data_IF_017169725928
#
_entry.id   IF_017169725928
#
_cell.length_a   1.000
_cell.length_b   1.000
_cell.length_c   1.000
_cell.angle_alpha   90.00
_cell.angle_beta   90.00
_cell.angle_gamma   90.00
#
_symmetry.space_group_name_H-M   'P 1'
#
loop_
_entity.id
_entity.type
_entity.pdbx_description
1 polymer ?
#
# COMPACT_ATOMS: atom_id res chain seq x y z
N UNK A 1 -47.63 5.93 -42.24
CA UNK A 1 -47.46 7.21 -41.36
C UNK A 1 -46.82 7.85 -40.22
N UNK A 2 -45.89 8.82 -40.41
CA UNK A 2 -44.71 8.53 -39.45
C UNK A 2 -46.02 9.57 -38.38
N UNK A 3 -46.95 10.09 -38.36
CA UNK A 3 -47.84 10.64 -37.50
C UNK A 3 -48.34 9.59 -36.69
N UNK A 4 -48.95 8.62 -37.31
CA UNK A 4 -49.08 7.35 -36.40
C UNK A 4 -48.45 6.63 -35.95
N UNK A 5 -46.97 6.41 -35.97
CA UNK A 5 -45.72 5.89 -35.21
C UNK A 5 -45.31 6.77 -34.19
N UNK A 6 -45.53 8.37 -34.24
CA UNK A 6 -45.22 8.72 -33.05
C UNK A 6 -46.50 8.90 -32.25
N UNK A 7 -47.47 8.96 -32.63
CA UNK A 7 -48.65 8.79 -31.42
C UNK A 7 -48.52 7.51 -30.87
N UNK A 8 -48.22 6.19 -31.23
CA UNK A 8 -47.77 4.94 -30.70
C UNK A 8 -47.09 5.02 -29.63
N UNK A 9 -45.89 5.73 -30.34
CA UNK A 9 -44.95 5.82 -29.32
C UNK A 9 -44.59 6.86 -27.95
N UNK A 10 -45.75 7.09 -27.80
CA UNK A 10 -45.93 8.69 -26.49
C UNK A 10 -45.76 7.91 -25.39
N UNK A 11 -46.37 6.46 -25.50
CA UNK A 11 -46.67 5.67 -24.26
C UNK A 11 -45.22 5.49 -23.67
N UNK A 12 -44.26 4.99 -24.73
CA UNK A 12 -42.97 4.58 -24.47
C UNK A 12 -42.19 5.48 -23.93
N UNK A 13 -42.04 6.85 -24.71
CA UNK A 13 -41.54 7.78 -24.54
C UNK A 13 -41.83 8.41 -22.90
N UNK A 14 -43.17 8.56 -22.67
CA UNK A 14 -43.50 8.62 -21.08
C UNK A 14 -42.92 7.75 -20.25
N UNK A 15 -43.31 6.38 -20.42
CA UNK A 15 -42.82 5.32 -18.91
C UNK A 15 -41.03 5.59 -18.90
N UNK A 16 -40.26 5.69 -20.22
CA UNK A 16 -38.50 6.34 -20.32
C UNK A 16 -38.50 7.58 -19.27
N UNK A 17 -38.95 8.71 -19.79
CA UNK A 17 -39.28 9.71 -18.28
C UNK A 17 -39.67 9.64 -17.13
N UNK A 18 -40.39 8.85 -16.74
CA UNK A 18 -40.46 8.07 -15.52
C UNK A 18 -40.08 7.26 -14.85
N UNK A 19 -39.20 6.51 -15.54
CA UNK A 19 -38.18 5.70 -15.10
C UNK A 19 -37.16 6.40 -14.81
N UNK A 20 -36.74 7.78 -15.52
CA UNK A 20 -35.06 8.46 -15.23
C UNK A 20 -35.71 9.63 -14.15
N UNK A 21 -36.97 9.99 -13.96
CA UNK A 21 -37.40 11.02 -13.21
C UNK A 21 -37.19 10.22 -12.02
N UNK A 22 -37.58 9.25 -11.78
CA UNK A 22 -37.95 8.18 -10.52
C UNK A 22 -36.33 7.81 -10.09
N UNK A 23 -35.23 7.32 -10.76
CA UNK A 23 -34.04 6.88 -10.38
C UNK A 23 -33.12 8.00 -10.32
N UNK A 24 -33.56 9.48 -10.26
CA UNK A 24 -33.15 10.62 -10.25
C UNK A 24 -33.24 11.23 -8.85
N UNK A 25 -34.76 11.00 -8.47
CA UNK A 25 -34.98 11.12 -7.33
C UNK A 25 -34.38 10.61 -6.27
N UNK A 26 -34.78 8.74 -6.01
CA UNK A 26 -34.04 7.89 -5.57
C UNK A 26 -32.78 8.54 -4.87
N UNK A 27 -31.78 8.64 -6.29
CA UNK A 27 -30.44 8.99 -6.29
C UNK A 27 -30.03 9.76 -5.26
N UNK A 28 -31.04 11.04 -5.41
CA UNK A 28 -30.87 12.49 -4.63
C UNK A 28 -31.11 12.23 -3.60
N UNK A 29 -32.58 11.26 -2.92
CA UNK A 29 -32.40 11.11 -1.67
C UNK A 29 -31.36 9.83 -0.78
N UNK A 30 -30.57 8.88 -1.74
CA UNK A 30 -29.61 8.26 -1.58
C UNK A 30 -28.37 8.88 -1.42
N UNK A 31 -28.10 9.91 -1.88
CA UNK A 31 -26.77 11.12 -1.79
C UNK A 31 -27.02 11.80 -0.90
N UNK A 32 -28.32 12.52 -0.56
CA UNK A 32 -28.29 12.83 1.11
C UNK A 32 -28.06 12.54 2.33
N UNK A 33 -28.52 11.19 2.45
CA UNK A 33 -27.71 9.89 3.14
C UNK A 33 -26.61 9.75 3.29
N UNK A 34 -26.20 9.65 2.01
CA UNK A 34 -24.70 8.83 2.43
C UNK A 34 -24.15 10.50 3.03
N UNK A 35 -24.24 11.43 2.29
CA UNK A 35 -23.27 12.55 3.19
C UNK A 35 -23.83 12.78 4.46
N UNK A 36 -25.16 12.51 4.84
CA UNK A 36 -25.28 12.72 6.27
C UNK A 36 -24.00 11.53 7.05
N UNK A 37 -24.42 10.88 6.68
CA UNK A 37 -23.46 9.56 7.32
C UNK A 37 -21.73 9.81 7.16
N UNK A 38 -21.55 10.61 6.21
CA UNK A 38 -20.20 11.30 5.93
C UNK A 38 -19.54 12.22 6.84
N UNK A 39 -20.56 12.76 7.04
CA UNK A 39 -20.44 13.82 8.22
C UNK A 39 -20.30 13.16 9.48
N UNK A 40 -21.04 12.04 9.44
CA UNK A 40 -20.89 11.49 11.07
C UNK A 40 -21.86 12.07 12.03
N UNK A 41 -22.96 12.83 11.29
CA UNK A 41 -24.19 13.11 11.95
C UNK A 41 -25.29 12.23 11.85
N UNK A 42 -25.44 11.56 11.29
CA UNK A 42 -26.03 10.12 10.76
C UNK A 42 -25.29 8.76 11.72
N UNK A 43 -24.83 8.30 12.39
CA UNK A 43 -23.94 6.99 13.12
C UNK A 43 -25.25 5.84 12.68
N UNK A 44 -24.29 4.96 12.30
CA UNK A 44 -25.45 3.61 11.66
C UNK A 44 -24.14 2.25 12.58
N UNK A 45 -24.79 2.06 13.45
CA UNK A 45 -24.07 0.83 14.67
C UNK A 45 -23.45 -0.25 13.19
N UNK A 46 -21.82 -0.67 13.32
CA UNK A 46 -20.96 -1.26 12.35
C UNK A 46 -20.80 -0.20 11.05
N UNK A 47 -21.00 0.67 11.07
CA UNK A 47 -21.16 1.02 9.64
C UNK A 47 -20.03 2.26 9.34
N UNK A 48 -18.91 2.02 8.94
CA UNK A 48 -17.49 3.51 9.02
C UNK A 48 -18.15 4.17 8.19
N UNK A 49 -18.34 5.87 8.57
CA UNK A 49 -18.14 7.00 7.71
C UNK A 49 -17.92 6.68 6.45
N UNK A 50 -16.05 6.66 6.36
CA UNK A 50 -15.24 6.28 4.82
C UNK A 50 -16.25 4.96 3.93
N UNK A 51 -17.36 4.42 4.59
CA UNK A 51 -17.95 3.43 3.60
C UNK A 51 -19.24 3.97 2.61
N UNK A 52 -19.43 5.46 3.40
CA UNK A 52 -20.78 5.95 2.71
C UNK A 52 -20.59 6.54 1.39
N UNK A 53 -19.55 7.47 0.70
CA UNK A 53 -19.02 7.48 -0.53
C UNK A 53 -19.14 6.06 -1.07
N UNK A 54 -18.60 5.31 -1.41
CA UNK A 54 -18.12 3.96 -1.45
C UNK A 54 -19.50 3.18 -2.21
N UNK A 55 -20.45 3.11 -0.76
CA UNK A 55 -21.46 2.00 -0.86
C UNK A 55 -22.47 3.52 -1.66
N UNK A 56 -22.68 4.28 -1.92
CA UNK A 56 -23.52 5.89 -2.35
C UNK A 56 -22.83 5.56 -4.07
N UNK A 57 -22.00 5.29 -4.34
CA UNK A 57 -21.08 4.90 -5.67
C UNK A 57 -21.42 3.35 -6.55
N UNK A 58 -21.77 2.73 -5.79
CA UNK A 58 -22.19 1.20 -5.87
C UNK A 58 -22.91 1.34 -6.67
N UNK A 59 -24.07 1.60 -5.36
CA UNK A 59 -25.54 1.86 -5.89
C UNK A 59 -26.14 2.80 -6.77
N UNK A 60 -25.45 3.45 -6.91
CA UNK A 60 -25.56 4.48 -8.02
C UNK A 60 -25.72 3.68 -9.29
N UNK A 61 -24.55 3.16 -9.42
CA UNK A 61 -24.15 2.32 -10.76
C UNK A 61 -25.00 1.72 -10.44
N UNK A 62 -25.17 0.63 -10.07
CA UNK A 62 -26.60 -0.24 -9.91
C UNK A 62 -27.90 0.06 -10.19
N UNK A 63 -28.45 1.28 -9.75
CA UNK A 63 -29.52 1.91 -10.10
C UNK A 63 -29.16 2.21 -11.54
N UNK A 64 -28.26 3.10 -12.39
CA UNK A 64 -28.69 3.35 -13.10
C UNK A 64 -28.55 2.35 -14.33
N UNK A 65 -27.64 0.91 -13.91
CA UNK A 65 -27.71 0.00 -14.53
C UNK A 65 -29.43 -1.01 -14.98
N UNK A 66 -29.95 -1.06 -13.77
CA UNK A 66 -31.12 -1.41 -13.46
C UNK A 66 -32.17 -0.55 -14.39
N UNK A 67 -32.14 1.05 -14.24
CA UNK A 67 -32.64 1.94 -15.22
C UNK A 67 -32.78 1.51 -16.57
N UNK A 68 -31.24 1.22 -17.36
CA UNK A 68 -31.02 0.82 -18.62
C UNK A 68 -31.47 -0.49 -18.90
N UNK A 69 -31.73 -1.20 -18.07
CA UNK A 69 -32.54 -2.80 -18.42
C UNK A 69 -34.02 -2.54 -19.12
N UNK A 70 -34.32 -1.58 -17.43
CA UNK A 70 -36.34 -1.57 -17.80
C UNK A 70 -36.25 -0.44 -18.75
N UNK A 71 -35.50 0.67 -18.66
CA UNK A 71 -35.91 1.21 -20.52
C UNK A 71 -35.43 0.88 -21.86
N UNK A 72 -34.91 -0.58 -21.67
CA UNK A 72 -34.41 -1.29 -22.68
C UNK A 72 -35.67 -2.07 -23.64
N UNK A 73 -36.88 -1.82 -23.16
CA UNK A 73 -38.01 -2.57 -23.99
C UNK A 73 -38.46 -1.43 -24.67
N UNK A 74 -38.42 -0.18 -24.11
CA UNK A 74 -38.94 0.73 -24.62
C UNK A 74 -38.29 1.76 -25.74
N UNK A 75 -37.14 1.20 -26.07
CA UNK A 75 -36.42 2.12 -26.93
C UNK A 75 -37.46 1.78 -28.49
N UNK A 76 -37.19 2.58 -29.61
CA UNK A 76 -37.57 2.20 -30.59
C UNK A 76 -36.78 1.04 -31.47
N UNK A 77 -37.70 0.27 -32.03
CA UNK A 77 -37.48 -0.77 -32.54
C UNK A 77 -36.43 -2.44 -31.81
N UNK A 78 -36.30 -2.19 -30.46
CA UNK A 78 -35.90 -3.05 -29.57
C UNK A 78 -36.47 -4.13 -30.04
N UNK A 79 -37.42 -4.25 -30.63
CA UNK A 79 -38.05 -6.04 -31.07
C UNK A 79 -37.60 -6.60 -32.10
N UNK A 80 -36.98 -5.94 -32.96
CA UNK A 80 -36.23 -5.95 -33.67
C UNK A 80 -35.20 -6.99 -34.18
N UNK A 81 -34.60 -8.36 -34.96
CA UNK A 81 -34.05 -9.11 -34.54
C UNK A 81 -32.64 -8.46 -34.62
N UNK A 82 -32.44 -7.53 -35.51
CA UNK A 82 -31.22 -6.68 -35.93
C UNK A 82 -31.03 -5.95 -34.64
N UNK A 83 -31.85 -5.09 -33.86
CA UNK A 83 -31.63 -4.19 -32.71
C UNK A 83 -30.96 -5.77 -31.65
N UNK A 84 -31.55 -6.35 -31.49
CA UNK A 84 -31.03 -7.78 -30.53
C UNK A 84 -29.84 -8.16 -30.49
N UNK A 85 -29.25 -8.26 -32.24
CA UNK A 85 -27.98 -8.96 -32.52
C UNK A 85 -26.96 -8.03 -32.44
N UNK A 86 -27.46 -6.50 -32.65
CA UNK A 86 -26.38 -5.21 -32.33
C UNK A 86 -26.07 -5.15 -31.03
N UNK A 87 -27.30 -5.44 -29.95
CA UNK A 87 -27.26 -5.44 -28.49
C UNK A 87 -26.10 -6.55 -28.12
N UNK A 88 -26.63 -7.42 -28.61
CA UNK A 88 -25.39 -9.18 -27.67
C UNK A 88 -24.17 -8.73 -28.49
N UNK A 89 -24.30 -8.27 -29.80
CA UNK A 89 -22.47 -8.17 -29.95
C UNK A 89 -21.64 -7.05 -28.93
N UNK A 90 -22.46 -5.79 -28.91
CA UNK A 90 -21.87 -4.46 -28.17
C UNK A 90 -21.77 -5.10 -26.72
N UNK A 91 -22.72 -5.91 -26.22
CA UNK A 91 -22.53 -6.38 -25.08
C UNK A 91 -21.16 -7.10 -24.85
N UNK A 92 -21.09 -8.36 -25.68
CA UNK A 92 -19.59 -8.85 -25.30
C UNK A 92 -18.61 -8.24 -25.95
N UNK A 93 -18.53 -7.54 -26.68
CA UNK A 93 -17.10 -6.36 -27.21
C UNK A 93 -17.21 -5.88 -25.47
N UNK A 94 -18.31 -5.19 -25.08
CA UNK A 94 -17.91 -4.79 -24.05
C UNK A 94 -17.48 -5.19 -22.98
N UNK A 95 -18.11 -6.34 -22.66
CA UNK A 95 -17.70 -6.78 -21.91
C UNK A 95 -16.55 -7.69 -21.82
N UNK A 96 -15.82 -7.86 -23.10
CA UNK A 96 -14.56 -8.33 -23.19
C UNK A 96 -13.34 -6.98 -23.29
N UNK A 97 -13.68 -6.14 -23.06
CA UNK A 97 -12.69 -4.75 -23.77
C UNK A 97 -12.72 -3.95 -21.89
N UNK A 98 -13.65 -4.17 -20.79
CA UNK A 98 -14.07 -3.73 -20.08
C UNK A 98 -13.17 -4.55 -18.68
N UNK A 99 -13.07 -6.03 -18.41
CA UNK A 99 -12.86 -7.25 -17.69
C UNK A 99 -11.81 -6.40 -16.89
N UNK A 100 -10.45 -5.77 -16.65
CA UNK A 100 -9.21 -4.99 -16.32
C UNK A 100 -9.71 -3.76 -15.96
N UNK A 101 -10.70 -3.04 -16.03
CA UNK A 101 -11.14 -2.03 -15.43
C UNK A 101 -12.24 -2.29 -14.56
N UNK A 102 -13.49 -3.34 -14.61
CA UNK A 102 -14.41 -4.08 -13.35
C UNK A 102 -13.71 -4.59 -12.32
N UNK A 103 -12.32 -5.67 -12.81
CA UNK A 103 -11.76 -5.88 -11.66
C UNK A 103 -11.04 -5.06 -10.99
N UNK A 104 -10.31 -4.17 -11.71
CA UNK A 104 -9.66 -2.84 -10.85
C UNK A 104 -11.26 -2.33 -9.86
N UNK A 105 -12.20 -1.97 -10.32
CA UNK A 105 -13.41 -1.28 -9.46
C UNK A 105 -13.67 -2.27 -8.59
N UNK A 106 -14.30 -3.77 -8.87
CA UNK A 106 -14.19 -4.46 -7.92
C UNK A 106 -13.37 -4.84 -6.42
N UNK A 107 -11.63 -4.80 -6.83
CA UNK A 107 -10.61 -4.56 -6.16
C UNK A 107 -10.66 -3.05 -5.05
N UNK A 108 -11.11 -2.38 -5.81
CA UNK A 108 -11.35 -1.05 -4.95
C UNK A 108 -12.23 -0.88 -4.20
N UNK A 109 -13.33 -1.63 -4.60
CA UNK A 109 -14.57 -2.25 -3.51
C UNK A 109 -13.87 -2.39 -2.44
N UNK A 110 -13.37 -3.70 -2.36
CA UNK A 110 -13.12 -4.94 -1.70
C UNK A 110 -11.75 -3.98 -0.81
N UNK A 111 -10.81 -3.21 -0.80
CA UNK A 111 -9.60 -2.94 -0.75
C UNK A 111 -10.28 -1.07 0.81
N UNK A 112 -11.58 -0.86 -0.09
CA UNK A 112 -12.31 0.23 0.62
C UNK A 112 -13.26 -0.25 2.06
N UNK A 113 -13.30 -1.93 1.82
CA UNK A 113 -14.70 -2.27 3.05
C UNK A 113 -13.02 -2.97 3.87
N UNK A 114 -12.11 -3.68 3.29
CA UNK A 114 -11.06 -4.05 4.48
C UNK A 114 -10.15 -3.54 4.87
N UNK A 115 -10.08 -2.17 4.18
CA UNK A 115 -9.22 -1.06 4.86
C UNK A 115 -7.68 -1.73 5.29
N UNK A 116 -7.65 -2.29 4.19
CA UNK A 116 -5.86 -2.58 5.00
C UNK A 116 -4.94 -1.57 5.14
N UNK A 117 -5.28 -0.79 4.57
CA UNK A 117 -4.71 0.86 5.03
C UNK A 117 -5.46 2.00 4.90
N UNK A 118 -4.93 3.23 4.39
CA UNK A 118 -6.17 4.70 4.56
C UNK A 118 -4.65 5.76 4.17
N UNK A 119 -5.63 6.55 3.11
CA UNK A 119 -4.77 7.60 3.02
C UNK A 119 -3.69 8.25 4.08
N UNK A 120 -2.41 8.48 3.86
CA UNK A 120 -1.61 8.97 4.98
C UNK A 120 -0.57 7.76 5.64
N UNK A 121 -1.27 6.39 5.04
CA UNK A 121 -0.43 5.61 5.60
C UNK A 121 1.08 5.02 4.73
N UNK A 122 2.20 4.88 5.35
CA UNK A 122 3.22 4.02 4.81
C UNK A 122 3.25 2.54 4.51
N UNK A 123 2.74 2.45 3.23
CA UNK A 123 3.18 0.63 2.71
C UNK A 123 4.06 0.29 1.55
N UNK A 124 4.39 -0.45 1.44
CA UNK A 124 5.09 -1.58 0.57
C UNK A 124 3.95 -2.25 0.34
N UNK A 125 3.90 -2.30 -1.65
CA UNK A 125 3.03 -3.11 -2.09
C UNK A 125 3.82 -3.26 -3.47
N UNK A 126 4.71 -5.05 -3.57
CA UNK A 126 5.23 -5.56 -4.34
C UNK A 126 6.77 -4.76 -3.85
N UNK A 127 7.70 -4.41 -4.88
CA UNK A 127 8.57 -3.18 -4.73
C UNK A 127 8.53 -1.96 -4.16
N UNK A 128 7.33 -1.60 -4.20
CA UNK A 128 7.10 0.12 -3.87
C UNK A 128 6.99 0.48 -2.83
N UNK A 129 7.83 1.34 -2.12
CA UNK A 129 7.02 2.15 -0.58
C UNK A 129 7.00 3.21 -0.63
N UNK A 130 5.82 3.69 -0.17
CA UNK A 130 5.15 4.67 -0.32
C UNK A 130 4.17 5.37 0.85
N UNK A 131 3.91 6.73 0.90
CA UNK A 131 2.76 7.07 1.33
C UNK A 131 1.31 7.29 0.50
N UNK A 132 0.42 6.66 0.98
CA UNK A 132 -1.26 6.36 -0.03
C UNK A 132 -1.22 8.15 -0.24
N UNK A 133 -1.29 8.60 -1.31
CA UNK A 133 -1.85 9.54 -1.16
C UNK A 133 -3.19 10.42 -1.91
N UNK A 134 -3.67 9.20 -2.29
CA UNK A 134 -5.18 9.00 -2.83
C UNK A 134 -5.41 7.37 -3.28
N UNK A 135 -6.68 6.99 -2.77
CA UNK A 135 -7.49 6.20 -2.89
C UNK A 135 -8.77 5.83 -3.78
N UNK A 136 -9.11 5.76 -5.21
CA UNK A 136 -9.54 5.51 -5.95
C UNK A 136 -10.69 4.33 -6.01
N UNK A 137 -11.40 4.49 -6.93
CA UNK A 137 -12.01 3.37 -7.54
C UNK A 137 -11.35 2.37 -8.59
N UNK A 138 -10.31 2.54 -9.08
CA UNK A 138 -9.62 2.03 -10.09
C UNK A 138 -8.17 2.03 -9.57
N UNK A 139 -7.53 2.61 -9.11
CA UNK A 139 -6.47 2.86 -8.68
C UNK A 139 -6.13 3.60 -7.08
N UNK A 140 -4.86 3.26 -6.57
CA UNK A 140 -4.10 3.89 -5.76
C UNK A 140 -2.79 4.85 -6.14
N UNK A 141 -2.71 5.51 -5.39
CA UNK A 141 -2.08 6.91 -5.28
C UNK A 141 -0.75 6.53 -4.90
N UNK A 142 0.31 6.34 -4.33
CA UNK A 142 1.38 6.43 -3.60
C UNK A 142 2.68 6.99 -3.87
N UNK A 143 3.20 8.06 -2.96
CA UNK A 143 4.36 8.64 -3.15
C UNK A 143 5.34 8.19 -3.05
N UNK A 144 6.50 7.98 -3.08
CA UNK A 144 8.04 7.35 -2.71
C UNK A 144 8.25 8.30 -1.81
N UNK A 145 9.56 8.13 -1.33
CA UNK A 145 10.67 8.48 -0.19
C UNK A 145 11.32 9.67 -1.73
N UNK A 146 11.66 9.63 -2.90
CA UNK A 146 12.38 10.50 -4.03
C UNK A 146 11.26 11.25 -4.36
N UNK A 147 9.86 11.36 -3.58
CA UNK A 147 8.87 12.29 -4.43
C UNK A 147 8.11 11.97 -5.05
N UNK A 148 8.28 10.47 -6.04
CA UNK A 148 7.76 10.02 -6.51
C UNK A 148 6.50 9.88 -6.81
N UNK A 149 5.37 10.04 -7.73
CA UNK A 149 4.02 9.72 -8.02
C UNK A 149 4.02 7.88 -8.42
N UNK A 150 3.58 7.05 -8.05
CA UNK A 150 3.28 5.91 -8.50
C UNK A 150 1.83 5.62 -8.71
N UNK A 151 1.17 5.24 -9.42
CA UNK A 151 -0.04 4.86 -9.57
C UNK A 151 -0.38 3.43 -9.97
N UNK A 152 -1.07 2.66 -8.70
CA UNK A 152 -1.27 0.95 -8.69
C UNK A 152 -2.51 0.62 -8.72
N UNK A 153 -2.09 0.09 -10.01
CA UNK A 153 -4.02 -0.98 -10.16
C UNK A 153 -4.51 -1.59 -8.91
N UNK A 154 -5.60 -1.24 -8.20
CA UNK A 154 -6.29 -1.90 -7.37
C UNK A 154 -6.26 -3.50 -7.48
N UNK A 155 -6.30 -4.21 -8.34
CA UNK A 155 -6.47 -5.63 -8.59
C UNK A 155 -4.96 -6.00 -8.42
N UNK A 156 -3.80 -5.03 -8.65
CA UNK A 156 -2.50 -5.61 -8.42
C UNK A 156 -2.43 -5.15 -7.23
N UNK A 157 -2.88 -4.53 -6.43
CA UNK A 157 -2.67 -4.76 -4.58
C UNK A 157 -3.60 -5.24 -3.67
N UNK A 158 -4.72 -6.13 -4.69
CA UNK A 158 -5.44 -6.92 -3.79
C UNK A 158 -4.73 -8.09 -3.97
N UNK A 159 -4.09 -8.31 -5.68
CA UNK A 159 -3.37 -9.75 -5.82
C UNK A 159 -2.11 -9.76 -5.35
N UNK A 160 -1.45 -9.01 -4.66
CA UNK A 160 -0.68 -8.81 -3.84
C UNK A 160 -0.04 -8.97 -2.81
N UNK A 161 1.13 -9.23 -1.81
CA UNK A 161 1.46 -9.05 -0.70
C UNK A 161 1.25 -7.35 -0.30
N UNK A 162 0.59 -6.77 1.09
CA UNK A 162 0.57 -5.98 1.05
C UNK A 162 1.05 -5.02 2.24
N UNK A 163 2.33 -4.53 3.08
CA UNK A 163 2.50 -4.18 4.22
C UNK A 163 2.65 -2.92 4.62
N UNK A 164 1.68 -2.64 5.49
CA UNK A 164 1.40 -1.45 5.96
C UNK A 164 2.47 -1.56 7.60
N UNK A 165 2.66 -0.63 7.01
CA UNK A 165 3.91 0.07 8.04
C UNK A 165 3.52 1.02 8.91
N UNK A 166 2.28 1.99 8.94
CA UNK A 166 1.99 2.77 9.83
C UNK A 166 0.79 2.31 10.79
N UNK A 167 0.21 1.04 10.20
CA UNK A 167 -1.24 0.82 11.45
C UNK A 167 -0.77 0.29 12.56
N UNK A 168 0.10 -0.79 12.18
CA UNK A 168 1.06 -1.73 13.33
C UNK A 168 1.53 -0.90 14.41
N UNK A 169 2.90 0.06 13.09
CA UNK A 169 4.14 1.04 13.61
C UNK A 169 3.06 2.31 14.65
N UNK A 170 2.23 2.89 14.38
CA UNK A 170 1.92 3.91 15.23
C UNK A 170 1.40 3.02 16.60
N UNK A 171 0.63 1.81 16.96
CA UNK A 171 0.20 0.86 18.07
C UNK A 171 1.47 0.48 18.82
N UNK A 172 1.84 -0.30 18.25
CA UNK A 172 2.73 -1.55 18.99
C UNK A 172 4.24 -1.24 18.74
N UNK A 173 4.76 0.03 17.69
CA UNK A 173 5.78 0.04 16.87
C UNK A 173 6.23 -0.32 15.73
N UNK A 174 6.70 0.01 14.97
CA UNK A 174 7.89 -0.32 13.76
C UNK A 174 9.01 -0.83 14.10
N UNK A 175 9.23 -2.37 14.03
CA UNK A 175 10.94 -2.98 14.05
C UNK A 175 11.99 -2.19 12.63
N UNK A 176 13.01 -1.32 13.50
CA UNK A 176 13.72 -1.05 12.44
C UNK A 176 14.95 -2.21 12.95
N UNK A 177 15.43 -2.38 11.46
CA UNK A 177 16.45 -3.32 11.96
C UNK A 177 17.89 -3.24 11.37
N UNK A 178 18.88 -3.16 12.03
CA UNK A 178 20.21 -2.90 11.37
C UNK A 178 21.46 -4.22 11.40
N UNK A 179 22.14 -4.76 10.39
CA UNK A 179 22.59 -5.58 10.46
C UNK A 179 23.95 -5.23 10.53
N UNK A 180 24.75 -5.69 11.27
CA UNK A 180 26.00 -5.56 11.43
C UNK A 180 27.25 -6.82 11.90
N UNK A 181 28.56 -6.53 10.82
CA UNK A 181 29.59 -8.09 10.89
C UNK A 181 30.32 -7.53 12.07
N UNK A 182 30.80 -8.35 12.74
CA UNK A 182 31.98 -7.89 13.98
C UNK A 182 32.51 -9.13 13.98
N UNK A 183 34.20 -9.01 14.28
CA UNK A 183 34.94 -10.37 14.62
C UNK A 183 34.39 -11.26 15.55
N UNK A 184 35.26 -11.90 15.66
CA UNK A 184 35.09 -13.19 17.02
C UNK A 184 36.57 -12.28 18.45
N UNK A 185 36.67 -11.90 17.55
CA UNK A 185 37.82 -11.04 18.72
C UNK A 185 37.50 -10.30 20.11
N UNK A 186 35.94 -10.10 19.78
CA UNK A 186 35.35 -9.08 20.48
C UNK A 186 33.88 -10.15 21.62
N UNK A 187 34.00 -9.82 23.04
CA UNK A 187 32.36 -10.87 23.22
C UNK A 187 31.80 -10.53 22.92
N UNK A 188 30.86 -11.40 22.86
CA UNK A 188 29.13 -11.51 22.38
C UNK A 188 28.00 -10.29 23.02
N UNK A 189 28.44 -10.26 24.17
CA UNK A 189 27.94 -9.35 25.49
C UNK A 189 27.92 -8.17 25.09
N UNK A 190 29.37 -7.96 24.91
CA UNK A 190 30.03 -6.02 24.62
C UNK A 190 29.59 -5.75 23.50
N UNK A 191 29.04 -6.49 22.43
CA UNK A 191 28.49 -6.28 20.94
C UNK A 191 27.49 -5.58 21.06
N UNK A 192 26.08 -6.96 21.48
CA UNK A 192 25.19 -6.62 22.37
C UNK A 192 25.12 -5.27 22.92
N UNK A 193 25.88 -5.13 23.84
CA UNK A 193 25.45 -3.88 24.68
C UNK A 193 25.31 -2.73 23.99
N UNK A 194 26.81 -2.72 23.00
CA UNK A 194 26.63 -1.37 22.23
C UNK A 194 25.77 -1.58 21.35
N UNK A 195 25.35 -2.65 20.61
CA UNK A 195 23.95 -2.35 19.42
C UNK A 195 23.03 -1.70 20.27
N UNK A 196 22.63 -2.37 21.50
CA UNK A 196 21.58 -1.70 22.33
C UNK A 196 21.60 -0.04 22.89
N UNK A 197 22.51 0.34 23.39
CA UNK A 197 23.04 1.41 23.58
C UNK A 197 23.06 2.80 22.35
N UNK A 198 23.75 1.79 20.99
CA UNK A 198 23.27 2.82 20.39
C UNK A 198 22.24 2.82 19.74
N UNK A 199 21.46 1.68 20.04
CA UNK A 199 19.91 2.33 19.12
C UNK A 199 19.41 3.06 20.42
N UNK A 200 19.43 2.89 21.89
CA UNK A 200 18.93 3.96 22.87
C UNK A 200 19.49 5.28 23.03
N UNK A 201 20.45 5.63 22.32
CA UNK A 201 20.83 6.76 22.06
C UNK A 201 20.14 7.63 20.92
N UNK A 202 19.45 6.75 20.25
CA UNK A 202 19.08 7.10 18.77
C UNK A 202 17.44 7.86 18.85
N UNK A 203 17.55 9.21 18.21
CA UNK A 203 16.20 9.89 18.10
C UNK A 203 14.81 9.19 17.59
N UNK A 204 13.96 9.03 18.18
CA UNK A 204 12.57 8.40 17.55
C UNK A 204 13.10 6.67 17.72
N UNK A 205 14.22 5.95 18.62
CA UNK A 205 13.54 5.16 18.90
C UNK A 205 13.06 5.12 20.13
N UNK A 206 12.12 4.10 20.41
CA UNK A 206 11.45 3.77 21.51
C UNK A 206 12.24 3.06 22.55
N UNK A 207 12.45 3.37 24.02
CA UNK A 207 12.92 2.46 25.16
C UNK A 207 12.12 1.03 25.05
N UNK A 208 10.73 1.40 24.92
CA UNK A 208 9.72 0.52 25.42
C UNK A 208 8.84 0.12 23.78
N UNK A 209 8.79 -1.24 23.02
CA UNK A 209 9.84 -2.32 23.55
C UNK A 209 11.05 -2.18 23.97
N UNK A 210 11.81 -2.73 24.61
CA UNK A 210 13.26 -2.47 24.83
C UNK A 210 14.15 -3.41 23.25
N UNK A 211 14.86 -2.32 22.94
CA UNK A 211 15.98 -2.87 21.51
C UNK A 211 16.61 -4.25 22.31
N UNK A 212 16.51 -5.07 21.12
CA UNK A 212 17.31 -6.35 21.36
C UNK A 212 18.20 -6.78 19.73
N UNK A 213 18.81 -7.60 20.08
CA UNK A 213 20.21 -7.85 19.46
C UNK A 213 19.58 -9.63 19.36
N UNK A 214 19.98 -10.22 17.50
CA UNK A 214 20.11 -11.36 17.56
C UNK A 214 21.44 -11.47 16.67
N UNK A 215 22.40 -12.68 17.14
CA UNK A 215 23.28 -13.78 16.34
C UNK A 215 22.46 -14.23 15.01
N UNK A 216 22.93 -13.69 14.34
CA UNK A 216 22.40 -14.83 12.68
C UNK A 216 22.67 -15.74 12.43
N UNK A 217 24.18 -15.18 12.26
CA UNK A 217 25.40 -16.47 12.17
C UNK A 217 26.60 -16.20 12.20
N UNK A 218 27.38 -17.11 11.89
CA UNK A 218 28.64 -17.27 12.47
C UNK A 218 29.72 -17.75 11.10
N UNK A 219 29.95 -16.48 10.68
CA UNK A 219 30.84 -16.72 9.21
C UNK A 219 32.30 -17.11 9.26
N UNK A 220 32.80 -17.41 8.01
CA UNK A 220 34.38 -17.94 9.05
C UNK A 220 35.35 -16.68 9.45
N UNK A 221 35.18 -15.37 9.34
CA UNK A 221 36.06 -14.39 9.75
C UNK A 221 35.16 -13.72 11.02
N UNK A 222 33.63 -13.70 10.87
CA UNK A 222 32.83 -12.73 11.79
C UNK A 222 31.34 -13.52 11.94
N UNK A 223 31.38 -12.73 13.15
CA UNK A 223 29.81 -13.08 14.04
C UNK A 223 28.58 -12.06 12.78
N UNK A 224 27.41 -12.33 12.51
CA UNK A 224 26.47 -11.62 12.09
C UNK A 224 25.34 -10.99 13.01
N UNK A 225 25.67 -10.07 13.50
CA UNK A 225 24.38 -9.46 14.31
C UNK A 225 23.21 -9.37 13.72
N UNK A 226 22.14 -8.53 14.26
CA UNK A 226 20.81 -7.45 13.59
C UNK A 226 20.37 -7.30 14.75
N UNK A 227 20.24 -6.32 15.43
CA UNK A 227 19.90 -4.71 16.34
C UNK A 227 18.38 -4.81 15.80
N UNK A 228 17.53 -4.96 16.40
CA UNK A 228 15.96 -4.64 16.38
C UNK A 228 15.76 -3.36 17.33
N UNK A 229 15.15 -2.64 16.57
CA UNK A 229 14.63 -1.61 17.60
C UNK A 229 13.43 -0.68 16.97
N UNK A 230 12.52 -0.57 18.01
CA UNK A 230 11.40 0.00 17.62
C UNK A 230 11.34 1.71 17.50
N UNK A 231 10.24 1.82 17.13
CA UNK A 231 9.53 3.29 16.20
C UNK A 231 8.33 3.31 16.35
N UNK A 232 7.81 4.49 16.91
CA UNK A 232 6.36 4.86 17.13
C UNK A 232 5.79 6.10 15.82
N UNK A 233 6.83 6.29 15.07
CA UNK A 233 6.89 7.56 13.99
C UNK A 233 7.45 6.99 12.54
N UNK A 234 6.72 5.87 12.27
CA UNK A 234 6.51 4.80 10.57
C UNK A 234 6.95 5.96 9.48
N UNK A 235 6.94 7.05 9.67
CA UNK A 235 6.57 8.14 8.58
C UNK A 235 8.30 8.68 8.85
N UNK A 236 8.52 8.59 9.52
CA UNK A 236 10.02 8.72 9.84
C UNK A 236 11.18 8.16 9.63
N UNK A 237 10.56 6.36 9.35
CA UNK A 237 11.40 5.58 9.37
C UNK A 237 12.77 5.20 9.01
N UNK A 238 12.72 6.12 7.65
CA UNK A 238 14.32 5.97 7.25
C UNK A 238 15.27 7.21 7.65
N UNK A 239 14.47 7.85 8.14
CA UNK A 239 15.68 8.91 8.92
C UNK A 239 15.86 8.51 10.22
N UNK A 240 15.45 8.11 10.68
CA UNK A 240 15.48 7.42 12.01
C UNK A 240 16.79 6.23 12.10
N UNK A 241 16.69 5.35 10.81
CA UNK A 241 17.32 4.49 10.23
C UNK A 241 18.58 4.62 10.15
N UNK A 242 18.86 5.80 9.29
CA UNK A 242 19.61 6.36 8.56
C UNK A 242 20.78 7.35 10.20
N UNK A 243 19.83 7.30 11.06
CA UNK A 243 20.56 7.51 12.43
C UNK A 243 21.04 7.20 13.31
N UNK A 244 20.19 5.93 13.29
CA UNK A 244 20.56 4.52 13.59
C UNK A 244 21.97 3.86 13.45
N UNK A 245 22.19 3.86 12.07
CA UNK A 245 23.11 3.44 11.44
C UNK A 245 24.56 4.44 11.74
N UNK A 246 24.33 5.41 11.95
CA UNK A 246 25.94 6.51 12.26
C UNK A 246 26.24 6.65 13.60
N UNK A 247 25.04 6.05 14.88
CA UNK A 247 25.02 5.88 16.22
C UNK A 247 26.07 4.94 15.95
N UNK A 248 25.52 3.53 16.17
CA UNK A 248 25.81 2.83 15.93
C UNK A 248 27.86 2.79 15.47
N UNK A 249 27.64 3.38 13.95
CA UNK A 249 29.23 3.56 13.76
C UNK A 249 29.87 4.44 14.98
N UNK A 250 29.44 5.45 15.26
CA UNK A 250 30.37 6.22 16.45
C UNK A 250 30.15 5.37 17.63
N UNK A 251 29.56 4.36 18.59
CA UNK A 251 29.90 3.89 19.78
C UNK A 251 30.71 2.88 19.60
N UNK A 252 30.74 2.10 17.96
CA UNK A 252 31.89 0.86 18.08
C UNK A 252 32.87 1.48 17.70
N UNK A 253 32.98 2.57 16.79
CA UNK A 253 34.52 3.48 16.62
C UNK A 253 34.71 3.83 18.25
N UNK A 254 34.12 4.13 18.76
CA UNK A 254 34.83 4.85 20.53
C UNK A 254 34.94 3.88 21.20
N UNK A 255 34.59 2.96 20.98
CA UNK A 255 35.16 1.34 21.85
C UNK A 255 35.98 0.30 20.85
N UNK A 256 36.48 1.31 19.85
CA UNK A 256 38.07 0.77 19.25
C UNK A 256 37.41 -1.19 18.20
N UNK A 257 36.37 -1.13 18.34
CA UNK A 257 35.70 -2.23 17.49
C UNK A 257 35.92 -2.02 15.94
N UNK A 258 35.85 -2.64 15.19
CA UNK A 258 35.96 -2.43 14.05
C UNK A 258 34.44 -2.99 13.32
N UNK A 259 33.34 -2.53 12.55
CA UNK A 259 32.57 -3.30 11.95
C UNK A 259 32.81 -3.13 10.37
N UNK A 260 32.89 -4.62 10.31
CA UNK A 260 33.13 -5.23 9.05
C UNK A 260 31.95 -4.82 8.13
N UNK A 261 32.40 -4.45 6.85
CA UNK A 261 31.85 -4.80 5.55
C UNK A 261 32.07 -5.72 4.67
N UNK A 262 30.91 -6.47 3.71
CA UNK A 262 30.91 -7.73 3.09
C UNK A 262 31.77 -7.47 2.24
N UNK A 263 32.88 -6.56 1.74
CA UNK A 263 33.43 -6.39 0.62
C UNK A 263 34.73 -5.68 0.86
N UNK A 264 35.70 -6.10 2.06
CA UNK A 264 37.10 -5.56 2.27
C UNK A 264 37.31 -6.66 2.74
N UNK A 265 38.40 -7.34 2.08
CA UNK A 265 39.17 -8.30 2.32
C UNK A 265 40.38 -7.20 2.36
N UNK A 266 40.59 -6.79 3.73
CA UNK A 266 41.64 -5.80 3.54
C UNK A 266 43.60 -6.56 3.40
N UNK A 267 43.51 -6.35 1.84
CA UNK A 267 45.25 -6.81 1.38
C UNK A 267 46.27 -6.12 2.62
N UNK A 268 45.69 -4.93 2.81
CA UNK A 268 47.06 -4.29 3.33
C UNK A 268 47.75 -5.43 4.20
N UNK A 269 47.07 -6.25 5.19
CA UNK A 269 47.92 -6.98 6.42
C UNK A 269 48.47 -8.18 5.85
N UNK A 270 48.20 -8.85 4.38
CA UNK A 270 48.67 -9.69 3.50
C UNK A 270 50.09 -9.09 3.01
N UNK A 271 50.32 -7.69 2.99
CA UNK A 271 51.55 -7.51 2.44
C UNK A 271 52.63 -6.97 3.63
N UNK A 272 52.16 -6.23 4.61
CA UNK A 272 52.49 -6.39 6.10
C UNK A 272 53.50 -8.09 6.55
N UNK A 273 53.13 -8.94 6.19
CA UNK A 273 53.57 -10.11 6.95
C UNK A 273 54.31 -10.52 5.32
N UNK A 274 53.98 -10.25 4.54
CA UNK A 274 54.81 -10.79 2.83
C UNK A 274 56.37 -9.63 3.13
N UNK A 275 56.72 -8.47 3.72
CA UNK A 275 57.54 -7.81 4.03
C UNK A 275 58.21 -8.18 5.31
N UNK A 276 57.73 -8.71 5.98
CA UNK A 276 57.95 -9.10 7.21
C UNK A 276 59.00 -10.35 7.48
N UNK A 277 58.52 -11.21 6.26
CA UNK A 277 59.01 -12.79 6.15
C UNK A 277 60.56 -12.47 5.23
N UNK A 278 60.00 -11.55 3.84
CA UNK A 278 61.32 -11.21 3.28
C UNK A 278 62.06 -10.81 4.11
N UNK A 279 62.35 -9.81 4.60
CA UNK A 279 63.25 -9.30 5.76
C UNK A 279 63.97 -10.08 6.03
N UNK A 280 63.30 -11.81 6.95
CA UNK A 280 63.83 -12.86 8.01
C UNK A 280 64.47 -13.95 6.75
N UNK A 281 64.20 -14.05 5.85
CA UNK A 281 65.01 -14.39 4.52
C UNK A 281 66.33 -14.05 3.96
N UNK A 282 66.34 -13.09 4.29
CA UNK A 282 67.99 -11.86 3.99
C UNK A 282 68.44 -11.73 5.19
N UNK A 283 68.70 -12.62 6.74
CA UNK A 283 69.57 -12.64 7.00
C UNK A 283 70.32 -13.85 7.09
#
# INVERSE_FOLDING_TARGET
DIGVAIINYLPHLFNIIIIIIITRYLLKGLRFFALEIERGILKIKGFHPEWARTTYSLIRIMLWVSALVIIFPHLPGSDSDAFKGISVFFGVLISLGSSSSISNAIAGVVISYMRPFQVGDWIKSGEIIGVVIEKNALVTRLKTINNEDVTIPNSAILSGATMNFSSIGKQYGLALNVRVKVRYDYPDNLVEELLIESALMTNGISPTPHPYVFQLSLDELNASYELNAYTFIPENMYFIKSDLVKNIQNTFKQANIEIFSTQYIDIREFKKEEKANSKENKR
#
